data_IF_119265396414
#
_entry.id   IF_119265396414
#
_cell.length_a   1.000
_cell.length_b   1.000
_cell.length_c   1.000
_cell.angle_alpha   90.00
_cell.angle_beta   90.00
_cell.angle_gamma   90.00
#
_symmetry.space_group_name_H-M   'P 1'
#
loop_
_entity.id
_entity.type
_entity.pdbx_description
1 polymer ?
#
# COMPACT_ATOMS: atom_id res chain seq x y z
N UNK A 1 22.43 2.49 12.11
CA UNK A 1 22.77 3.29 12.28
C UNK A 1 24.05 3.10 11.99
N UNK A 2 25.36 4.14 10.83
CA UNK A 2 26.38 3.31 10.77
C UNK A 2 27.71 4.56 11.58
N UNK A 3 28.90 3.81 11.90
CA UNK A 3 29.36 4.77 12.92
C UNK A 3 30.51 5.62 11.76
N UNK A 4 30.94 6.50 12.26
CA UNK A 4 31.95 7.60 11.26
C UNK A 4 33.40 6.64 11.96
N UNK A 5 33.78 6.75 10.06
CA UNK A 5 35.11 6.33 10.10
C UNK A 5 36.31 7.41 9.78
N UNK A 6 36.82 7.80 10.73
CA UNK A 6 37.60 8.71 10.65
C UNK A 6 38.66 9.32 9.11
N UNK A 7 38.86 10.65 8.75
CA UNK A 7 38.96 11.22 7.88
C UNK A 7 39.30 10.77 6.63
N UNK A 8 38.58 10.79 5.45
CA UNK A 8 38.94 10.07 4.27
C UNK A 8 38.75 11.29 2.87
N UNK A 9 40.55 11.20 2.31
CA UNK A 9 40.26 12.13 0.65
C UNK A 9 39.90 11.03 -0.19
N UNK A 10 38.84 9.98 -0.30
CA UNK A 10 38.72 8.49 -0.87
C UNK A 10 37.26 8.97 -0.83
N UNK A 11 36.08 8.86 -1.99
CA UNK A 11 35.08 9.50 -2.41
C UNK A 11 34.53 7.42 -1.77
N UNK A 12 33.23 8.09 -0.66
CA UNK A 12 33.06 6.74 -0.17
C UNK A 12 31.59 7.14 -0.67
N UNK A 13 31.28 5.69 -1.13
CA UNK A 13 30.36 5.19 -1.39
C UNK A 13 29.40 4.74 -0.86
N UNK A 14 28.45 5.09 -0.51
CA UNK A 14 26.98 4.64 1.11
C UNK A 14 26.34 4.09 0.06
N UNK A 15 25.88 3.00 0.50
CA UNK A 15 24.55 2.37 -0.04
C UNK A 15 24.06 1.54 1.10
N UNK A 16 22.31 2.77 0.58
CA UNK A 16 21.67 2.14 1.62
C UNK A 16 20.55 1.79 1.43
N UNK A 17 19.65 0.85 1.92
CA UNK A 17 18.28 0.09 0.94
C UNK A 17 17.59 0.78 2.02
N UNK A 18 16.28 1.56 1.54
CA UNK A 18 15.02 1.70 2.24
C UNK A 18 14.39 0.71 1.46
N UNK A 19 13.99 -0.33 2.81
CA UNK A 19 13.00 -1.65 2.17
C UNK A 19 11.18 -0.96 2.98
N UNK A 20 11.25 0.17 3.34
CA UNK A 20 9.59 0.79 3.38
C UNK A 20 8.92 1.31 2.58
N UNK A 21 9.58 1.55 0.97
CA UNK A 21 8.84 1.74 -0.35
C UNK A 21 8.25 1.24 -0.69
N UNK A 22 6.92 0.91 -0.14
CA UNK A 22 5.64 0.51 -0.33
C UNK A 22 4.49 1.29 -1.47
N UNK A 23 4.74 2.39 -1.11
CA UNK A 23 3.81 3.56 -1.91
C UNK A 23 4.43 4.45 -3.12
N UNK A 24 4.06 4.66 -3.97
CA UNK A 24 4.17 5.34 -5.25
C UNK A 24 4.26 7.10 -5.05
N UNK A 25 4.92 7.92 -5.19
CA UNK A 25 5.26 8.97 -4.98
C UNK A 25 6.79 9.67 -4.93
N UNK A 26 7.21 11.02 -4.53
CA UNK A 26 8.34 11.57 -4.28
C UNK A 26 8.63 11.12 -2.74
N UNK A 27 9.94 11.05 -3.17
CA UNK A 27 10.60 10.64 -2.08
C UNK A 27 11.57 11.31 -1.68
N UNK A 28 12.39 12.29 -0.69
CA UNK A 28 13.12 13.28 -0.45
C UNK A 28 14.16 12.80 0.76
N UNK A 29 15.25 12.45 0.83
CA UNK A 29 16.31 12.03 1.46
C UNK A 29 17.42 13.23 0.96
N UNK A 30 18.07 12.62 2.32
CA UNK A 30 19.38 13.66 2.65
C UNK A 30 20.23 13.06 3.15
N UNK A 31 21.89 13.04 3.08
CA UNK A 31 22.62 12.37 4.40
C UNK A 31 22.71 13.11 5.87
N UNK A 32 22.76 12.85 6.82
CA UNK A 32 23.19 13.65 7.67
C UNK A 32 24.64 13.02 7.68
N UNK A 33 25.97 13.93 7.72
CA UNK A 33 27.52 13.55 8.08
C UNK A 33 27.93 13.56 9.45
N UNK A 34 28.42 13.37 10.07
CA UNK A 34 28.52 13.75 11.32
C UNK A 34 30.40 13.54 11.33
N UNK A 35 31.23 14.79 11.94
CA UNK A 35 32.74 14.83 11.85
C UNK A 35 32.66 14.25 13.44
N UNK A 36 34.29 14.02 13.43
CA UNK A 36 34.69 13.42 14.83
C UNK A 36 34.79 14.01 15.78
N UNK A 37 34.31 15.40 15.48
CA UNK A 37 34.11 16.33 16.36
C UNK A 37 33.05 16.43 17.16
N UNK A 38 31.77 16.14 16.34
CA UNK A 38 30.08 16.02 16.71
C UNK A 38 29.95 16.69 15.80
N UNK A 39 30.34 18.01 15.30
CA UNK A 39 29.81 18.76 13.94
C UNK A 39 29.21 17.75 13.20
N UNK A 40 28.13 18.60 12.47
CA UNK A 40 27.58 18.00 11.31
C UNK A 40 27.18 18.73 10.39
N UNK A 41 26.98 18.34 8.92
CA UNK A 41 26.58 18.58 8.02
C UNK A 41 25.93 17.72 7.16
N UNK A 42 24.49 18.31 6.46
CA UNK A 42 23.59 17.42 5.45
C UNK A 42 24.25 17.83 3.83
N UNK A 43 23.48 16.82 3.51
CA UNK A 43 24.29 16.94 1.99
C UNK A 43 22.90 17.39 1.73
N UNK A 44 23.01 17.80 0.04
CA UNK A 44 21.78 18.17 -0.43
C UNK A 44 20.49 17.10 -0.71
N UNK A 45 19.46 17.77 -0.89
CA UNK A 45 17.76 16.99 -1.02
C UNK A 45 17.93 16.20 -2.00
N UNK A 46 17.95 14.57 -2.06
CA UNK A 46 17.87 14.14 -3.30
C UNK A 46 16.47 13.63 -3.84
N UNK A 47 15.67 13.65 -4.39
CA UNK A 47 14.36 13.82 -4.86
C UNK A 47 14.20 12.38 -5.58
N UNK A 48 13.75 11.20 -5.21
CA UNK A 48 13.46 10.20 -6.04
C UNK A 48 11.99 10.07 -6.22
N UNK A 49 11.77 10.00 -7.85
CA UNK A 49 10.21 9.74 -8.35
C UNK A 49 10.58 8.09 -7.96
N UNK A 50 10.07 7.41 -7.39
CA UNK A 50 9.36 5.74 -6.51
C UNK A 50 8.77 5.73 -7.82
N UNK A 51 8.00 4.84 -9.04
CA UNK A 51 7.04 4.53 -9.99
C UNK A 51 6.74 3.24 -9.61
N UNK A 52 6.28 2.71 -8.67
CA UNK A 52 5.99 1.21 -8.44
C UNK A 52 4.65 1.05 -9.79
N UNK A 53 5.49 0.42 -10.99
CA UNK A 53 4.27 0.14 -11.88
C UNK A 53 3.21 -0.57 -12.02
N UNK A 54 2.22 0.30 -12.66
CA UNK A 54 0.51 -0.33 -12.22
C UNK A 54 0.83 -1.72 -12.87
N UNK A 55 0.83 -2.57 -12.26
CA UNK A 55 0.89 -3.90 -13.24
C UNK A 55 0.58 -5.23 -11.90
N UNK A 56 0.94 -4.95 -10.99
CA UNK A 56 1.24 -5.78 -9.76
C UNK A 56 -1.17 -6.02 -9.85
N UNK A 57 -1.12 -7.43 -10.32
CA UNK A 57 -2.55 -7.52 -10.36
C UNK A 57 -3.17 -7.64 -8.82
N UNK A 58 -4.07 -7.28 -8.73
CA UNK A 58 -4.92 -7.24 -8.00
C UNK A 58 -5.92 -8.20 -7.62
N UNK A 59 -5.97 -9.08 -6.61
CA UNK A 59 -6.72 -10.57 -6.26
C UNK A 59 -7.65 -10.22 -4.87
N UNK A 60 -8.89 -10.78 -4.89
CA UNK A 60 -9.65 -10.71 -4.19
C UNK A 60 -10.37 -12.12 -3.69
N UNK A 61 -9.89 -12.87 -2.57
CA UNK A 61 -10.48 -14.09 -2.51
C UNK A 61 -10.77 -14.34 -0.91
N UNK A 62 -11.40 -15.24 -0.32
CA UNK A 62 -11.70 -15.99 -1.08
C UNK A 62 -13.02 -16.21 -1.70
N UNK A 63 -13.33 -16.39 -3.41
CA UNK A 63 -14.68 -16.96 -3.75
C UNK A 63 -14.82 -18.05 -3.71
N UNK A 64 -16.09 -18.31 -3.35
CA UNK A 64 -17.26 -17.74 -2.18
C UNK A 64 -16.33 -17.52 -0.81
N UNK A 65 -17.08 -15.93 -0.26
CA UNK A 65 -16.46 -15.21 0.76
C UNK A 65 -17.67 -15.29 2.03
N UNK A 66 -17.49 -15.35 3.28
CA UNK A 66 -18.41 -15.96 4.31
C UNK A 66 -18.23 -14.69 5.11
N UNK A 67 -16.88 -14.57 5.88
CA UNK A 67 -17.06 -13.67 7.31
C UNK A 67 -15.72 -12.20 6.75
N UNK A 68 -14.88 -12.32 5.36
CA UNK A 68 -14.42 -11.54 4.86
C UNK A 68 -13.87 -11.83 3.55
N UNK A 69 -13.01 -10.84 3.15
CA UNK A 69 -12.28 -11.03 1.73
C UNK A 69 -10.93 -10.79 2.21
N UNK A 70 -9.92 -10.86 1.70
CA UNK A 70 -8.41 -10.67 1.34
C UNK A 70 -8.66 -10.38 0.04
N UNK A 71 -8.06 -8.69 0.08
CA UNK A 71 -7.46 -7.80 -1.38
C UNK A 71 -5.74 -7.68 -0.81
N UNK A 72 -5.41 -9.06 -1.98
CA UNK A 72 -3.74 -8.74 -2.48
C UNK A 72 -3.72 -7.57 -3.25
N UNK A 73 -2.43 -6.49 -2.67
CA UNK A 73 -2.13 -5.34 -3.62
C UNK A 73 -3.24 -3.96 -2.95
N UNK A 74 -3.76 -4.30 -1.41
CA UNK A 74 -4.37 -3.29 -1.39
C UNK A 74 -3.63 -1.81 -0.94
N UNK A 75 -2.24 -1.87 -0.69
CA UNK A 75 -1.43 -0.82 -0.62
C UNK A 75 -1.53 0.17 -2.04
N UNK A 76 -1.47 -0.56 -2.86
CA UNK A 76 -1.76 0.18 -4.20
C UNK A 76 -3.24 1.14 -5.02
N UNK A 77 -4.32 0.61 -3.77
CA UNK A 77 -5.52 1.21 -3.69
C UNK A 77 -6.21 2.08 -3.24
N UNK A 78 -6.57 3.14 -3.32
CA UNK A 78 -6.74 4.49 -2.32
C UNK A 78 -8.61 4.10 -2.09
N UNK A 79 -9.47 3.56 -2.30
CA UNK A 79 -10.18 2.95 -1.43
C UNK A 79 -11.23 0.97 -2.73
N UNK A 80 -11.77 0.70 -2.03
CA UNK A 80 -12.54 -0.37 -1.92
C UNK A 80 -14.08 -0.40 -1.32
N UNK A 81 -14.83 -0.55 -2.40
CA UNK A 81 -16.46 -0.32 -2.28
C UNK A 81 -17.42 -1.84 -2.95
N UNK A 82 -17.91 -1.93 -1.99
CA UNK A 82 -18.81 -3.24 -2.31
C UNK A 82 -20.75 -2.53 -2.86
N UNK A 83 -20.82 -3.40 -3.65
CA UNK A 83 -22.18 -3.38 -4.37
C UNK A 83 -22.88 -4.19 -4.46
N UNK A 84 -24.21 -4.05 -3.91
CA UNK A 84 -25.33 -5.48 -4.41
C UNK A 84 -25.13 -4.86 -6.14
N UNK A 85 -26.04 -6.46 -6.41
CA UNK A 85 -26.31 -6.75 -7.79
C UNK A 85 -27.37 -6.02 -8.15
N UNK A 86 -27.88 -4.70 -7.80
CA UNK A 86 -28.95 -4.08 -8.00
C UNK A 86 -28.01 -1.97 -8.03
N UNK A 87 -26.90 -2.55 -7.56
CA UNK A 87 -26.08 -0.73 -7.78
C UNK A 87 -25.80 -0.69 -6.51
N UNK A 88 -26.96 -0.61 -5.41
CA UNK A 88 -26.66 -0.18 -4.27
C UNK A 88 -25.19 -0.51 -3.67
N UNK A 89 -24.99 0.72 -3.04
CA UNK A 89 -23.71 0.48 -1.91
C UNK A 89 -23.94 0.16 -1.23
N UNK A 90 -23.31 -1.14 -0.28
CA UNK A 90 -23.09 -1.34 0.65
C UNK A 90 -21.98 -1.22 1.77
N UNK A 91 -20.88 -1.17 1.16
CA UNK A 91 -19.82 -0.49 2.23
C UNK A 91 -18.84 0.47 1.52
N UNK A 92 -17.90 0.72 2.30
CA UNK A 92 -16.87 1.51 1.58
C UNK A 92 -15.38 1.06 3.09
N UNK A 93 -14.06 1.21 2.04
CA UNK A 93 -13.11 0.94 2.79
C UNK A 93 -12.11 1.48 2.59
N UNK A 94 -11.52 3.08 3.34
CA UNK A 94 -10.38 3.34 2.74
C UNK A 94 -9.54 3.09 3.41
N UNK A 95 -8.56 3.05 1.76
CA UNK A 95 -7.32 2.08 2.16
C UNK A 95 -5.89 2.70 2.64
N UNK A 96 -6.05 3.62 2.74
CA UNK A 96 -5.22 4.98 3.09
C UNK A 96 -4.89 4.65 5.42
N UNK A 97 -6.02 4.40 5.82
CA UNK A 97 -6.02 3.52 7.48
C UNK A 97 -5.79 2.27 7.35
N UNK A 98 -6.07 1.37 6.59
CA UNK A 98 -6.12 -0.15 6.20
C UNK A 98 -4.71 -0.79 6.18
N UNK A 99 -3.98 -1.17 7.43
CA UNK A 99 -2.49 -1.62 7.43
C UNK A 99 -2.83 -3.54 7.12
N UNK A 100 -4.43 -3.95 7.05
CA UNK A 100 -4.88 -5.10 6.76
C UNK A 100 -4.50 -5.47 4.96
N UNK A 101 -4.25 -6.92 4.80
CA UNK A 101 -5.14 -7.19 3.20
C UNK A 101 -6.68 -7.79 3.31
N UNK A 102 -6.81 -7.96 4.79
CA UNK A 102 -8.12 -8.61 5.24
C UNK A 102 -9.04 -7.37 5.56
N UNK A 103 -10.13 -7.18 4.60
CA UNK A 103 -11.69 -7.00 4.72
C UNK A 103 -13.08 -7.61 5.22
N UNK A 104 -13.19 -7.15 6.56
CA UNK A 104 -15.00 -7.93 7.11
C UNK A 104 -16.04 -7.47 6.68
N UNK A 105 -16.94 -9.31 6.08
CA UNK A 105 -17.73 -8.51 5.78
C UNK A 105 -19.08 -9.14 6.76
N UNK A 106 -20.35 -7.97 6.89
CA UNK A 106 -20.96 -8.06 7.78
C UNK A 106 -21.80 -9.39 7.68
N UNK A 107 -21.86 -10.04 8.91
CA UNK A 107 -22.83 -11.28 8.91
C UNK A 107 -23.91 -11.15 8.36
N UNK A 108 -24.97 -10.08 8.50
CA UNK A 108 -26.27 -9.63 7.87
C UNK A 108 -26.31 -10.10 6.74
N UNK A 109 -25.40 -10.20 6.04
CA UNK A 109 -25.19 -9.57 4.68
C UNK A 109 -25.92 -11.11 3.82
N UNK A 110 -26.85 -11.15 2.81
CA UNK A 110 -27.61 -11.85 2.46
C UNK A 110 -26.78 -12.84 1.50
N UNK A 111 -27.07 -14.16 1.22
CA UNK A 111 -26.24 -15.03 0.80
C UNK A 111 -26.27 -14.16 -1.03
N UNK A 112 -25.21 -14.02 -1.95
CA UNK A 112 -25.73 -13.74 -3.23
C UNK A 112 -24.29 -13.08 -3.52
N UNK A 113 -24.37 -12.95 -4.96
CA UNK A 113 -23.14 -11.79 -5.60
C UNK A 113 -23.05 -10.70 -5.32
N UNK A 114 -22.05 -10.24 -4.96
CA UNK A 114 -21.83 -8.64 -5.04
C UNK A 114 -20.77 -8.34 -5.65
N UNK A 115 -20.92 -6.66 -5.85
CA UNK A 115 -19.65 -6.27 -6.90
C UNK A 115 -18.84 -5.46 -5.59
N UNK A 116 -17.28 -5.81 -6.17
CA UNK A 116 -16.18 -4.96 -5.64
C UNK A 116 -15.43 -4.34 -6.09
N UNK A 117 -15.46 -2.95 -6.18
CA UNK A 117 -14.71 -2.25 -6.85
C UNK A 117 -13.58 -1.61 -5.94
N UNK A 118 -12.75 -1.65 -6.67
CA UNK A 118 -11.54 -1.20 -6.44
C UNK A 118 -10.47 -0.52 -7.12
N UNK A 119 -10.40 0.96 -6.78
CA UNK A 119 -10.38 1.99 -7.13
C UNK A 119 -8.47 1.69 -6.51
N UNK A 120 -7.89 2.06 -7.69
CA UNK A 120 -6.18 2.65 -7.13
C UNK A 120 -5.68 4.10 -7.23
N UNK A 121 -4.23 4.06 -6.63
CA UNK A 121 -3.97 5.19 -6.30
C UNK A 121 -3.92 6.05 -7.52
N UNK A 122 -3.64 5.66 -8.29
CA UNK A 122 -4.05 6.58 -9.83
C UNK A 122 -5.13 6.75 -10.21
N UNK A 123 -6.26 6.45 -9.76
CA UNK A 123 -7.70 6.64 -9.80
C UNK A 123 -8.46 5.50 -11.01
N UNK A 124 -7.55 4.36 -11.58
CA UNK A 124 -8.12 3.27 -12.56
C UNK A 124 -8.73 2.85 -11.34
N UNK A 125 -10.21 2.09 -11.75
CA UNK A 125 -10.62 1.42 -11.05
C UNK A 125 -10.94 -0.39 -11.77
N UNK A 126 -10.99 -1.56 -11.06
CA UNK A 126 -11.48 -2.69 -11.19
C UNK A 126 -12.33 -3.36 -10.73
N UNK A 127 -12.91 -3.95 -11.17
CA UNK A 127 -14.53 -4.60 -10.47
C UNK A 127 -14.50 -5.94 -10.40
N UNK A 128 -14.87 -6.98 -9.35
CA UNK A 128 -14.86 -8.09 -8.89
C UNK A 128 -16.27 -8.92 -8.58
N UNK A 129 -16.42 -9.92 -9.07
CA UNK A 129 -17.71 -10.19 -8.74
C UNK A 129 -17.49 -11.43 -7.69
N UNK A 130 -18.24 -11.16 -6.39
CA UNK A 130 -17.60 -11.69 -5.04
C UNK A 130 -18.86 -12.60 -4.80
N UNK A 131 -19.00 -14.02 -4.43
CA UNK A 131 -19.92 -14.71 -4.11
C UNK A 131 -19.80 -14.70 -2.58
N UNK A 132 -21.07 -13.98 -1.48
CA UNK A 132 -21.23 -14.26 -0.56
C UNK A 132 -21.71 -15.00 0.00
N UNK A 133 -21.66 -15.90 1.23
CA UNK A 133 -22.11 -17.16 1.63
C UNK A 133 -22.70 -16.68 3.25
N UNK A 134 -23.97 -16.79 3.88
CA UNK A 134 -24.24 -16.44 5.14
C UNK A 134 -23.77 -17.84 5.89
N UNK A 135 -23.19 -17.93 6.86
CA UNK A 135 -23.21 -18.64 7.94
C UNK A 135 -24.36 -18.49 8.98
N UNK A 136 -25.47 -19.12 8.84
CA UNK A 136 -26.56 -19.11 9.87
C UNK A 136 -26.06 -20.00 11.26
#
# INVERSE_FOLDING_TARGET
EVEAAGFSTNNRSYNFIDGNLTIQGDYYYKLRQVDQNGDFSFSDVIKIDVNLGSSAPITVYPNPAINYINVQGIHQLSKVEMYDMTGALINVWDTDEVQSTRLNLDKTLPTGNYLFRLTRISGESDDHQIMILNNR
#
